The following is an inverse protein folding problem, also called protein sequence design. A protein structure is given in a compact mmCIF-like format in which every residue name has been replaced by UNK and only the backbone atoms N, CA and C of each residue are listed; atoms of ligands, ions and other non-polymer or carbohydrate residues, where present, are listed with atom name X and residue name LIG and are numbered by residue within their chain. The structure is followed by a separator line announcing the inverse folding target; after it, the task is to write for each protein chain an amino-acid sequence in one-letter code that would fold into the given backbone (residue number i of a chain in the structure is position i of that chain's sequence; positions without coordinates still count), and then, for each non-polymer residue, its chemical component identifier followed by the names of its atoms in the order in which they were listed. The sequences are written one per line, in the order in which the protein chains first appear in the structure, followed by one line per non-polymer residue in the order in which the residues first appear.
data_IF_980194523696
#
_entry.id   IF_980194523696
#
_cell.length_a   1.000
_cell.length_b   1.000
_cell.length_c   1.000
_cell.angle_alpha   90.00
_cell.angle_beta   90.00
_cell.angle_gamma   90.00
#
_symmetry.space_group_name_H-M   'P 1'
#
loop_
_entity.id
_entity.type
_entity.pdbx_description
1 polymer ?
#
# COMPACT_ATOMS: atom_id res chain seq x y z
N UNK A 1 4.41 4.21 8.54
CA UNK A 1 5.14 4.61 7.66
C UNK A 1 6.06 3.31 7.38
N UNK A 2 6.40 3.02 6.20
CA UNK A 2 7.14 2.17 5.43
C UNK A 2 8.29 2.63 4.55
N UNK A 3 9.42 2.12 4.79
CA UNK A 3 10.68 2.21 4.02
C UNK A 3 10.25 1.85 2.33
N UNK A 4 10.73 2.75 1.69
CA UNK A 4 10.90 2.32 0.31
C UNK A 4 12.16 2.23 -0.68
N UNK A 5 12.51 1.21 -1.70
CA UNK A 5 14.19 1.16 -2.44
C UNK A 5 13.98 1.89 -3.52
N UNK A 6 12.80 1.95 -3.95
CA UNK A 6 12.89 2.81 -5.00
C UNK A 6 11.31 3.61 -5.38
N UNK A 7 11.43 4.87 -5.02
CA UNK A 7 9.59 5.72 -5.42
C UNK A 7 8.84 5.29 -6.77
N UNK A 8 9.82 5.36 -7.79
CA UNK A 8 9.11 5.24 -8.74
C UNK A 8 8.22 3.92 -8.90
N UNK A 9 8.93 2.63 -8.56
CA UNK A 9 7.95 1.17 -8.76
C UNK A 9 6.72 1.57 -7.34
N UNK A 10 7.77 1.58 -6.34
CA UNK A 10 6.31 1.78 -4.79
C UNK A 10 5.24 3.28 -5.66
N UNK A 11 5.49 3.99 -5.71
CA UNK A 11 4.50 5.46 -6.11
C UNK A 11 3.50 4.60 -7.07
N UNK A 12 4.24 4.06 -8.54
CA UNK A 12 3.28 3.13 -9.41
C UNK A 12 2.56 1.86 -8.85
N UNK A 13 3.25 1.37 -7.92
CA UNK A 13 2.01 0.61 -7.60
C UNK A 13 0.92 0.60 -6.76
N UNK A 14 1.45 1.57 -5.39
CA UNK A 14 -0.07 1.96 -4.32
C UNK A 14 -0.42 2.68 -5.70
N UNK A 15 -0.63 3.91 -6.21
CA UNK A 15 -1.59 4.52 -7.05
C UNK A 15 -2.05 3.49 -8.33
N UNK A 16 -1.26 3.43 -9.03
CA UNK A 16 -2.04 2.23 -10.20
C UNK A 16 -3.02 1.20 -9.89
N UNK A 17 -1.57 0.26 -9.20
CA UNK A 17 -2.38 -0.60 -8.44
C UNK A 17 -3.91 -1.23 -7.18
N UNK A 18 -2.76 -0.28 -6.39
CA UNK A 18 -3.84 0.01 -4.90
C UNK A 18 -5.33 1.13 -5.01
N UNK A 19 -5.01 2.01 -6.12
CA UNK A 19 -6.11 3.55 -6.34
C UNK A 19 -5.80 4.42 -5.22
N UNK A 20 -4.87 4.45 -4.75
CA UNK A 20 -3.92 5.66 -3.84
C UNK A 20 -4.18 6.88 -4.49
N UNK A 21 -4.08 7.91 -3.71
CA UNK A 21 -3.97 9.13 -4.45
C UNK A 21 -2.58 9.90 -3.37
N UNK A 22 -1.89 10.46 -4.21
CA UNK A 22 -0.80 11.12 -3.99
C UNK A 22 -1.06 12.44 -3.21
N UNK A 23 -0.79 12.53 -1.81
CA UNK A 23 -1.10 13.23 -1.34
C UNK A 23 -0.36 14.76 -0.79
N UNK A 24 0.97 14.26 -0.90
CA UNK A 24 2.17 14.82 -0.79
C UNK A 24 3.57 14.51 -0.70
N UNK A 25 4.67 15.74 -1.00
CA UNK A 25 6.06 15.16 -0.87
C UNK A 25 6.67 16.03 0.12
N UNK A 26 7.40 15.91 1.05
CA UNK A 26 8.29 16.19 1.90
C UNK A 26 9.87 16.25 1.27
N UNK A 27 10.66 16.88 0.59
CA UNK A 27 11.74 16.61 0.80
C UNK A 27 13.36 17.04 1.61
N UNK A 28 13.75 16.42 1.61
CA UNK A 28 15.19 16.36 2.82
C UNK A 28 16.46 16.30 2.03
N UNK A 29 17.28 16.66 3.18
CA UNK A 29 19.38 16.21 1.95
C UNK A 29 19.16 14.76 1.83
N UNK A 30 18.76 13.77 2.78
CA UNK A 30 19.50 12.59 2.79
C UNK A 30 18.14 11.26 2.18
N UNK A 31 16.76 12.17 2.48
CA UNK A 31 15.75 11.23 2.31
C UNK A 31 14.16 12.13 1.82
N UNK A 32 13.77 11.38 1.19
CA UNK A 32 11.74 11.94 0.86
C UNK A 32 11.23 11.13 1.62
N UNK A 33 9.71 11.93 1.61
CA UNK A 33 9.02 11.09 2.28
C UNK A 33 7.47 11.41 1.31
N UNK A 34 7.22 10.35 0.90
CA UNK A 34 5.63 10.52 0.20
C UNK A 34 4.82 9.99 1.05
N UNK A 35 3.67 10.66 0.83
CA UNK A 35 2.47 10.41 1.51
C UNK A 35 1.06 10.50 0.69
N UNK A 36 0.63 8.85 0.49
CA UNK A 36 -1.20 8.84 -0.03
C UNK A 36 -1.78 7.91 0.64
N UNK A 37 -3.02 7.99 0.29
CA UNK A 37 -4.24 8.08 1.52
C UNK A 37 -5.47 7.50 0.18
N UNK A 38 -6.03 6.97 0.17
CA UNK A 38 -7.20 6.84 -0.71
C UNK A 38 -8.04 8.18 -0.55
N UNK A 39 -8.94 8.09 -1.69
CA UNK A 39 -9.69 9.39 -1.43
C UNK A 39 -10.84 9.72 -1.30
N UNK A 40 -11.38 10.15 -0.25
CA UNK A 40 -12.41 10.29 0.76
C UNK A 40 -13.58 11.30 0.48
N UNK A 41 -12.93 12.63 -0.61
CA UNK A 41 -13.49 13.66 -1.32
C UNK A 41 -13.95 13.22 -2.44
N UNK A 42 -13.87 12.14 -2.99
CA UNK A 42 -14.57 11.51 -3.92
C UNK A 42 -14.17 12.92 -5.49
N UNK A 43 -13.30 13.12 -5.26
CA UNK A 43 -12.64 13.88 -6.50
C UNK A 43 -12.87 15.34 -6.34
N UNK A 44 -13.63 15.97 -4.75
CA UNK A 44 -13.61 17.07 -4.68
C UNK A 44 -12.31 17.94 -4.49
N UNK A 45 -11.43 17.03 -3.57
CA UNK A 45 -10.27 18.13 -2.87
C UNK A 45 -9.53 18.13 -4.09
N UNK A 46 -8.71 19.60 -4.24
CA UNK A 46 -7.83 19.94 -4.92
C UNK A 46 -6.41 19.49 -3.75
N UNK A 47 -5.21 19.45 -5.09
CA UNK A 47 -4.09 19.06 -4.52
C UNK A 47 -3.18 19.70 -3.14
N UNK A 48 -3.66 21.28 -3.23
CA UNK A 48 -3.93 22.02 -2.05
C UNK A 48 -4.14 21.80 -0.67
N UNK A 49 -5.62 21.28 -0.87
CA UNK A 49 -6.78 21.03 0.37
C UNK A 49 -5.99 19.50 0.72
N UNK A 50 -5.79 18.64 -0.20
CA UNK A 50 -4.88 17.47 0.30
C UNK A 50 -3.85 17.75 1.04
N UNK A 51 -2.73 18.65 0.53
CA UNK A 51 -1.43 18.87 1.31
C UNK A 51 -1.60 19.57 2.37
N UNK A 52 -2.41 20.29 2.80
CA UNK A 52 -2.66 21.03 3.92
C UNK A 52 -3.65 20.08 5.41
N UNK A 53 -4.55 19.34 4.50
CA UNK A 53 -4.95 18.23 5.63
C UNK A 53 -4.81 16.94 5.90
N UNK A 54 -2.81 16.78 4.95
CA UNK A 54 -2.22 15.76 5.25
C UNK A 54 -2.14 15.02 6.63
N UNK A 55 -1.59 15.88 7.90
CA UNK A 55 -2.07 15.88 9.05
C UNK A 55 -2.64 15.11 9.73
N UNK A 56 -4.15 16.21 9.45
CA UNK A 56 -5.29 16.13 9.73
C UNK A 56 -6.60 15.01 9.52
N UNK A 57 -5.81 13.93 8.34
CA UNK A 57 -6.50 13.05 8.02
C UNK A 57 -6.40 11.29 8.87
N UNK A 58 -7.42 10.36 8.69
CA UNK A 58 -6.78 9.02 8.45
C UNK A 58 -6.38 8.47 7.38
N UNK A 59 -5.95 6.82 7.41
CA UNK A 59 -5.75 6.59 6.55
C UNK A 59 -4.59 6.74 5.49
N UNK A 60 -3.76 7.92 6.25
CA UNK A 60 -2.09 7.78 5.44
C UNK A 60 -1.07 6.82 5.60
N UNK A 61 -0.75 6.38 4.28
CA UNK A 61 0.55 5.47 4.22
C UNK A 61 2.09 6.47 3.70
N UNK A 62 2.54 6.90 4.95
CA UNK A 62 3.99 7.62 4.61
C UNK A 62 5.41 6.49 4.02
N UNK A 63 5.68 6.90 2.81
CA UNK A 63 6.72 6.00 2.51
C UNK A 63 7.64 7.33 2.42
N UNK A 64 9.19 6.37 3.06
CA UNK A 64 9.56 7.50 3.09
C UNK A 64 11.25 6.53 2.29
N UNK A 65 11.85 7.49 1.15
CA UNK A 65 12.82 6.99 0.52
C UNK A 65 13.92 7.65 0.96
N UNK A 66 14.81 6.87 1.38
CA UNK A 66 16.54 6.87 1.72
C UNK A 66 17.44 6.89 0.66
N UNK A 67 17.73 8.57 -0.40
CA UNK A 67 18.21 8.45 -1.24
C UNK A 67 19.58 7.65 -1.56
N UNK A 68 19.35 6.92 -3.02
CA UNK A 68 20.68 6.34 -3.44
C UNK A 68 20.35 4.72 -3.28
N UNK A 69 19.47 4.53 -2.43
CA UNK A 69 18.93 2.97 -1.69
C UNK A 69 18.48 1.86 -3.77
N UNK A 70 17.82 2.96 -4.45
CA UNK A 70 17.61 2.63 -5.67
C UNK A 70 18.21 2.03 -6.38
N UNK A 71 19.58 3.06 -6.24
CA UNK A 71 20.88 2.14 -7.07
C UNK A 71 22.04 2.20 -6.78
N UNK A 72 21.92 1.30 -5.28
CA UNK A 72 22.84 0.82 -4.37
C UNK A 72 23.21 -1.09 -4.73
N UNK A 73 23.80 -1.45 -5.77
CA UNK A 73 23.92 -3.05 -5.70
C UNK A 73 24.03 -3.63 -4.52
N UNK A 74 24.63 -2.97 -3.54
CA UNK A 74 24.73 -3.66 -2.16
C UNK A 74 23.79 -3.81 -1.22
N UNK A 75 22.69 -2.44 -1.15
CA UNK A 75 21.44 -2.49 -0.62
C UNK A 75 20.30 -3.74 -1.26
N UNK A 76 20.23 -4.50 -0.39
CA UNK A 76 19.54 -6.13 -0.36
C UNK A 76 17.94 -5.76 -0.01
N UNK A 77 17.50 -4.61 0.23
CA UNK A 77 16.20 -4.15 0.43
C UNK A 77 16.07 -3.90 2.15
N UNK A 78 14.86 -3.65 2.18
CA UNK A 78 14.24 -3.61 3.31
C UNK A 78 13.62 -5.14 3.90
N UNK A 79 13.58 -4.96 5.39
CA UNK A 79 13.12 -6.04 5.76
C UNK A 79 11.49 -5.60 5.80
N UNK A 80 10.86 -7.34 5.42
CA UNK A 80 9.19 -6.82 5.31
C UNK A 80 8.62 -7.16 6.77
N UNK A 81 9.14 -7.32 7.76
CA UNK A 81 8.91 -8.11 8.94
C UNK A 81 8.64 -9.17 9.25
N UNK A 82 8.43 -10.30 8.43
CA UNK A 82 7.91 -11.51 8.07
C UNK A 82 8.90 -12.49 8.44
N UNK A 83 9.87 -12.48 8.45
CA UNK A 83 11.10 -13.35 8.73
C UNK A 83 11.98 -12.98 9.86
N UNK A 84 12.53 -14.06 9.82
CA UNK A 84 13.75 -13.91 11.20
C UNK A 84 15.24 -13.18 10.51
N UNK A 85 16.02 -12.77 11.08
CA UNK A 85 15.62 -12.47 12.51
C UNK A 85 15.07 -10.83 12.76
N UNK A 86 14.64 -10.44 11.23
CA UNK A 86 13.77 -9.25 11.61
C UNK A 86 12.44 -9.06 11.23
N UNK A 87 11.36 -9.98 12.38
CA UNK A 87 10.26 -10.34 12.56
C UNK A 87 9.89 -9.02 13.52
N UNK A 88 8.42 -8.18 13.17
CA UNK A 88 8.05 -7.32 14.02
C UNK A 88 6.45 -6.79 13.18
N UNK A 89 6.72 -6.03 12.27
CA UNK A 89 5.71 -5.59 11.18
C UNK A 89 5.17 -6.62 10.30
N UNK A 90 3.90 -6.78 10.29
CA UNK A 90 3.19 -7.51 10.03
C UNK A 90 3.05 -7.21 8.49
N UNK A 91 2.07 -6.28 8.48
CA UNK A 91 1.50 -5.95 6.58
C UNK A 91 0.35 -4.66 7.28
N UNK A 92 0.22 -4.02 6.38
CA UNK A 92 -1.02 -3.28 6.29
C UNK A 92 -2.18 -3.90 5.48
N UNK A 93 -3.50 -3.73 5.48
CA UNK A 93 -4.73 -3.70 5.43
C UNK A 93 -5.46 -2.88 5.17
N UNK A 94 -6.00 -3.29 3.32
CA UNK A 94 -6.95 -2.63 2.88
C UNK A 94 -8.33 -3.40 2.42
N UNK A 95 -9.28 -2.93 2.66
CA UNK A 95 -10.84 -3.26 2.47
C UNK A 95 -11.17 -3.15 1.24
N UNK A 96 -11.62 -3.47 0.46
CA UNK A 96 -12.40 -3.86 -0.70
C UNK A 96 -14.08 -4.36 -0.90
N UNK A 97 -14.53 -3.60 -1.73
CA UNK A 97 -16.37 -4.10 -1.87
C UNK A 97 -15.83 -5.36 -2.31
N UNK A 98 -15.80 -5.66 -3.30
CA UNK A 98 -15.41 -7.22 -4.55
C UNK A 98 -13.88 -7.66 -4.02
N UNK A 99 -13.56 -8.85 -3.20
CA UNK A 99 -12.31 -9.12 -2.92
C UNK A 99 -12.05 -9.70 -4.35
N UNK A 100 -12.95 -10.79 -5.01
CA UNK A 100 -12.47 -11.34 -6.05
C UNK A 100 -12.42 -10.60 -6.96
N UNK A 101 -13.10 -9.97 -7.33
CA UNK A 101 -12.92 -8.31 -8.58
C UNK A 101 -11.70 -7.78 -8.48
N UNK A 102 -10.66 -7.77 -6.97
CA UNK A 102 -10.21 -6.46 -6.52
C UNK A 102 -8.74 -7.78 -6.65
N UNK A 103 -8.78 -8.86 -6.26
CA UNK A 103 -7.69 -10.05 -6.90
C UNK A 103 -7.74 -10.22 -8.10
N UNK A 104 -8.63 -10.43 -8.92
CA UNK A 104 -8.62 -10.82 -10.28
C UNK A 104 -8.02 -9.35 -11.10
N UNK A 105 -8.31 -7.96 -10.82
CA UNK A 105 -7.42 -6.86 -11.19
C UNK A 105 -5.52 -7.19 -10.89
N UNK A 106 -5.60 -7.78 -9.66
CA UNK A 106 -4.33 -8.19 -9.42
C UNK A 106 -3.54 -9.06 -9.98
N UNK A 107 -3.91 -9.70 -9.94
CA UNK A 107 -3.89 -10.84 -10.83
C UNK A 107 -3.33 -10.54 -12.61
N UNK A 108 -4.01 -9.62 -13.20
CA UNK A 108 -4.18 -9.22 -14.29
C UNK A 108 -2.91 -8.13 -14.87
N UNK A 109 -2.87 -7.96 -13.59
CA UNK A 109 -1.81 -6.32 -13.31
C UNK A 109 -0.10 -7.50 -13.06
N UNK A 110 -0.55 -8.97 -12.88
CA UNK A 110 0.52 -9.04 -12.31
C UNK A 110 1.24 -9.19 -11.24
N UNK A 111 0.50 -8.53 -9.97
CA UNK A 111 0.88 -7.96 -8.78
C UNK A 111 1.07 -9.71 -8.20
N UNK A 112 2.56 -9.47 -7.49
CA UNK A 112 2.94 -10.92 -6.58
C UNK A 112 1.77 -10.88 -5.31
N UNK A 113 1.22 -12.15 -4.87
CA UNK A 113 0.62 -12.85 -3.94
C UNK A 113 1.42 -13.43 -2.81
N UNK A 114 1.27 -13.30 -1.79
CA UNK A 114 1.74 -14.00 -0.40
C UNK A 114 0.62 -15.06 -0.55
N UNK A 115 -0.56 -14.78 -0.86
CA UNK A 115 -1.46 -15.61 -0.37
C UNK A 115 -3.07 -15.15 -1.02
N UNK A 116 -3.27 -16.31 -2.43
CA UNK A 116 -4.70 -16.05 -3.32
C UNK A 116 -5.75 -16.41 -2.42
N UNK A 117 -7.05 -16.07 -2.91
CA UNK A 117 -7.94 -16.58 -2.12
C UNK A 117 -8.34 -18.28 -2.34
N UNK A 118 -7.40 -18.61 -3.11
CA UNK A 118 -7.44 -19.98 -3.35
C UNK A 118 -6.83 -20.96 -2.71
N UNK A 119 -5.78 -20.31 -1.27
CA UNK A 119 -4.83 -20.79 -1.25
C UNK A 119 -5.20 -20.86 0.52
N UNK A 120 -5.20 -22.15 1.06
CA UNK A 120 -5.34 -22.27 2.70
C UNK A 120 -6.70 -22.81 3.04
N UNK A 121 -6.77 -22.55 3.68
CA UNK A 121 -8.18 -22.79 4.51
C UNK A 121 -9.38 -21.88 4.31
N UNK A 122 -8.12 -20.51 4.87
CA UNK A 122 -9.33 -18.95 4.76
C UNK A 122 -9.71 -18.87 3.56
N UNK A 123 -10.57 -18.41 3.00
CA UNK A 123 -11.29 -17.95 1.54
C UNK A 123 -11.15 -16.82 1.28
N UNK A 124 -11.79 -15.88 2.27
CA UNK A 124 -12.18 -14.62 2.67
C UNK A 124 -10.91 -13.43 2.46
N UNK A 125 -10.08 -14.08 2.86
CA UNK A 125 -8.62 -12.93 2.51
C UNK A 125 -7.66 -13.22 1.82
N UNK A 126 -7.04 -12.25 1.01
CA UNK A 126 -5.94 -12.20 0.20
C UNK A 126 -4.39 -11.48 0.77
N UNK A 127 -3.56 -11.84 0.74
CA UNK A 127 -2.36 -11.27 0.96
C UNK A 127 -1.66 -11.07 -0.30
N UNK A 128 -1.26 -9.69 -0.84
CA UNK A 128 -0.60 -9.29 -1.91
C UNK A 128 0.95 -9.06 -1.31
N UNK A 129 2.14 -8.41 -2.62
CA UNK A 129 3.08 -7.66 -1.98
C UNK A 129 3.33 -6.77 -2.89
N UNK A 130 4.06 -5.94 -1.86
CA UNK A 130 4.27 -3.96 -2.78
C UNK A 130 6.02 -4.47 -3.29
N UNK A 131 6.29 -3.83 -4.05
CA UNK A 131 7.61 -3.62 -4.91
C UNK A 131 8.59 -3.76 -3.63
N UNK A 132 8.78 -3.82 -2.46
CA UNK A 132 9.50 -3.81 -1.60
C UNK A 132 9.59 -4.85 -0.93
N UNK A 133 8.55 -5.60 -0.57
CA UNK A 133 7.90 -7.50 -0.56
C UNK A 133 6.99 -7.06 0.93
N UNK A 134 6.83 -5.79 1.34
CA UNK A 134 5.87 -5.47 1.92
C UNK A 134 4.51 -6.42 2.28
N UNK A 135 3.92 -7.14 3.22
CA UNK A 135 2.48 -7.45 2.77
C UNK A 135 1.38 -6.73 2.94
N UNK A 136 0.19 -6.65 2.31
CA UNK A 136 -0.72 -6.16 1.99
C UNK A 136 -1.54 -6.58 2.19
N UNK A 137 -2.45 -6.99 3.05
CA UNK A 137 -3.81 -7.57 3.67
C UNK A 137 -5.15 -6.96 2.76
N UNK A 138 -5.83 -7.59 2.02
CA UNK A 138 -7.13 -7.64 1.25
C UNK A 138 -7.95 -8.33 2.15
N UNK A 139 -9.27 -7.43 2.53
CA UNK A 139 -10.31 -7.93 2.93
C UNK A 139 -11.34 -7.46 2.62
N UNK A 140 -12.86 -8.20 2.42
CA UNK A 140 -14.01 -7.62 2.50
C UNK A 140 -14.17 -6.39 3.36
N UNK A 141 -14.80 -5.45 2.88
CA UNK A 141 -15.21 -3.71 3.29
C UNK A 141 -16.36 -4.35 4.37
N UNK A 142 -16.74 -3.70 5.58
CA UNK A 142 -18.01 -4.17 6.22
C UNK A 142 -18.64 -3.70 5.54
N UNK A 143 -19.83 -4.91 5.65
CA UNK A 143 -21.25 -4.77 5.43
C UNK A 143 -21.65 -3.90 5.87
N UNK A 144 -22.14 -2.73 5.11
CA UNK A 144 -23.60 -1.92 5.56
C UNK A 144 -24.54 -2.96 6.57
N UNK A 145 -24.87 -2.10 7.50
CA UNK A 145 -25.96 -2.77 8.45
C UNK A 145 -27.23 -2.78 7.64
N UNK A 146 -27.57 -2.54 6.59
CA UNK A 146 -28.63 -2.43 5.92
C UNK A 146 -28.85 -3.50 4.95
N UNK A 147 -27.77 -4.55 4.61
CA UNK A 147 -27.35 -5.56 3.49
C UNK A 147 -28.35 -6.46 3.98
N UNK A 148 -29.17 -6.79 3.92
CA UNK A 148 -30.13 -8.11 4.63
C UNK A 148 -30.75 -8.89 3.31
N UNK A 149 -30.30 -10.09 2.86
CA UNK A 149 -29.85 -11.63 2.33
C UNK A 149 -31.39 -11.89 1.71
#
# INVERSE_FOLDING_TARGET
MIRIKDPKVSLKFYQDVLCMEFVDKLEFESFTLYFLAFDHSNGADTAEAKRLGRTGREGILELTHNHGTESDPEFKGYSNGNSDPGRGFGHIAISCDDIEAACARFMSLGVNFQKKLTDGKMKNIAFIKDPDGYWIEVVPGRRRADEKF
#
